data_IF_470638996442
#
_entry.id   IF_470638996442
#
_cell.length_a   1.000
_cell.length_b   1.000
_cell.length_c   1.000
_cell.angle_alpha   90.00
_cell.angle_beta   90.00
_cell.angle_gamma   90.00
#
_symmetry.space_group_name_H-M   'P 1'
#
loop_
_entity.id
_entity.type
_entity.pdbx_description
1 polymer ?
#
# COMPACT_ATOMS: atom_id res chain seq x y z
N UNK A 1 -5.78 -20.60 19.18
CA UNK A 1 -6.52 -20.40 18.12
C UNK A 1 -5.98 -18.82 17.64
N UNK A 2 -5.06 -18.90 16.54
CA UNK A 2 -4.55 -17.45 16.56
C UNK A 2 -5.62 -16.54 15.63
N UNK A 3 -5.69 -15.55 16.09
CA UNK A 3 -7.08 -14.47 15.81
C UNK A 3 -6.10 -14.11 14.65
N UNK A 4 -7.17 -13.54 13.58
CA UNK A 4 -6.63 -13.27 12.28
C UNK A 4 -5.99 -11.81 12.11
N UNK A 5 -6.76 -11.01 12.89
CA UNK A 5 -5.74 -9.73 13.81
C UNK A 5 -4.68 -9.36 13.98
N UNK A 6 -3.93 -10.87 14.75
CA UNK A 6 -2.74 -10.62 15.58
C UNK A 6 -1.80 -11.59 14.48
N UNK A 7 -2.21 -11.62 13.45
CA UNK A 7 -1.29 -11.40 11.99
C UNK A 7 -1.09 -10.23 11.50
N UNK A 8 -1.87 -9.01 11.08
CA UNK A 8 -2.19 -7.96 11.17
C UNK A 8 -1.24 -7.33 11.70
N UNK A 9 -1.40 -7.68 13.47
CA UNK A 9 -0.76 -6.78 14.76
C UNK A 9 0.46 -6.92 14.63
N UNK A 10 0.99 -8.07 14.48
CA UNK A 10 2.65 -8.71 14.09
C UNK A 10 3.11 -7.73 12.93
N UNK A 11 2.83 -7.87 11.72
CA UNK A 11 3.48 -7.86 10.42
C UNK A 11 3.26 -6.18 10.77
N UNK A 12 2.32 -5.77 11.47
CA UNK A 12 2.70 -4.17 11.65
C UNK A 12 3.59 -4.22 12.19
N UNK A 13 3.56 -3.98 13.54
CA UNK A 13 5.00 -4.44 14.56
C UNK A 13 6.22 -4.84 14.60
N UNK A 14 6.73 -5.78 13.18
CA UNK A 14 7.53 -6.09 12.55
C UNK A 14 8.33 -4.78 11.82
N UNK A 15 7.12 -4.52 10.92
CA UNK A 15 7.60 -2.97 10.30
C UNK A 15 8.02 -1.76 10.79
N UNK A 16 7.07 -1.61 11.99
CA UNK A 16 7.71 -0.33 12.91
C UNK A 16 8.92 -1.09 13.75
N UNK A 17 9.46 -2.08 13.98
CA UNK A 17 10.86 -2.47 14.57
C UNK A 17 11.73 -2.52 13.63
N UNK A 18 11.98 -2.50 12.19
CA UNK A 18 12.67 -1.85 11.16
C UNK A 18 12.26 -0.70 11.02
N UNK A 19 11.50 0.52 11.35
CA UNK A 19 12.07 1.58 10.85
C UNK A 19 12.04 2.06 12.49
N UNK A 20 12.27 1.40 13.39
CA UNK A 20 12.54 2.33 15.08
C UNK A 20 14.79 2.74 14.67
N UNK A 21 15.28 1.82 13.82
CA UNK A 21 16.33 2.31 13.13
C UNK A 21 16.49 3.42 12.17
N UNK A 22 15.85 4.10 12.69
CA UNK A 22 15.61 5.93 12.37
C UNK A 22 16.82 6.80 12.38
N UNK A 23 17.70 5.70 12.38
CA UNK A 23 19.59 6.84 12.17
C UNK A 23 19.48 6.73 10.76
N UNK A 24 19.03 5.51 9.94
CA UNK A 24 19.26 5.37 8.74
C UNK A 24 18.57 7.16 8.22
N UNK A 25 17.28 7.32 8.48
CA UNK A 25 16.21 8.10 7.68
C UNK A 25 16.32 9.53 7.88
N UNK A 26 16.75 9.63 9.31
CA UNK A 26 16.59 11.28 9.81
C UNK A 26 18.07 11.55 9.67
N UNK A 27 19.11 11.00 9.93
CA UNK A 27 20.58 11.27 9.91
C UNK A 27 20.65 11.28 11.35
N UNK A 28 22.25 11.40 11.55
CA UNK A 28 22.57 12.20 12.82
C UNK A 28 22.97 13.35 13.12
N UNK A 29 22.38 13.79 14.34
CA UNK A 29 22.07 15.51 14.67
C UNK A 29 23.26 16.17 13.78
N UNK A 30 23.28 17.36 12.78
CA UNK A 30 23.88 17.86 12.41
C UNK A 30 24.88 19.12 13.42
N UNK A 31 26.26 19.05 14.07
CA UNK A 31 26.33 20.52 14.67
C UNK A 31 26.53 21.41 13.79
N UNK A 32 26.32 22.74 13.90
CA UNK A 32 26.49 24.30 13.30
C UNK A 32 28.02 24.22 14.38
N UNK A 33 28.27 25.71 13.37
CA UNK A 33 29.46 26.05 13.66
C UNK A 33 30.00 26.59 14.90
N UNK A 34 28.46 26.95 15.42
CA UNK A 34 28.23 28.10 16.52
C UNK A 34 28.04 27.25 17.85
N UNK A 35 27.57 25.98 17.50
CA UNK A 35 28.27 24.67 18.71
C UNK A 35 26.66 24.41 18.93
N UNK A 36 25.70 24.93 17.96
CA UNK A 36 24.13 24.02 17.90
C UNK A 36 24.12 23.02 17.68
N UNK A 37 22.86 22.40 17.39
CA UNK A 37 22.09 21.13 16.69
C UNK A 37 21.29 21.15 15.80
N UNK A 38 21.05 20.80 14.86
CA UNK A 38 19.81 20.74 14.00
C UNK A 38 19.58 19.26 14.14
N UNK A 39 18.56 19.04 14.03
CA UNK A 39 17.45 17.76 14.54
C UNK A 39 16.82 17.71 13.71
N UNK A 40 16.26 16.97 13.00
CA UNK A 40 15.11 16.50 11.75
C UNK A 40 13.82 15.83 12.32
N UNK A 41 12.67 16.49 12.24
CA UNK A 41 11.72 15.95 12.65
C UNK A 41 10.68 15.55 11.53
N UNK A 42 10.40 14.31 11.71
CA UNK A 42 9.49 13.92 10.68
C UNK A 42 8.35 13.00 10.96
N UNK A 43 7.30 13.20 10.30
CA UNK A 43 6.40 12.38 10.11
C UNK A 43 6.23 11.25 10.03
N UNK A 44 5.50 10.11 10.67
CA UNK A 44 5.31 8.98 9.89
C UNK A 44 3.97 8.30 10.02
N UNK A 45 3.61 7.92 8.80
CA UNK A 45 2.27 7.37 8.50
C UNK A 45 2.08 5.69 8.09
N UNK A 46 1.63 5.28 8.62
CA UNK A 46 1.42 3.45 8.72
C UNK A 46 0.33 3.18 7.54
N UNK A 47 -0.16 2.62 6.77
CA UNK A 47 -1.29 1.93 6.42
C UNK A 47 -1.28 0.50 6.07
N UNK A 48 -2.25 0.01 6.03
CA UNK A 48 -2.56 -1.68 6.18
C UNK A 48 -3.75 -1.83 5.70
N UNK A 49 -3.87 -2.88 4.57
CA UNK A 49 -5.23 -3.43 3.92
C UNK A 49 -5.00 -4.87 3.96
N UNK A 50 -6.04 -5.26 4.01
CA UNK A 50 -6.19 -6.85 3.62
C UNK A 50 -7.54 -7.22 3.15
N UNK A 51 -7.70 -7.77 2.15
CA UNK A 51 -9.07 -8.35 1.44
C UNK A 51 -8.76 -10.05 1.02
N UNK A 52 -10.17 -10.72 1.09
CA UNK A 52 -9.98 -11.97 0.69
C UNK A 52 -11.19 -12.76 0.70
N UNK A 53 -11.47 -13.95 -0.16
CA UNK A 53 -12.93 -14.47 -0.30
C UNK A 53 -12.63 -16.21 -0.35
N UNK A 54 -13.65 -16.60 0.14
CA UNK A 54 -13.51 -17.88 -0.19
C UNK A 54 -14.58 -18.34 -1.48
N UNK A 55 -13.58 -19.43 -1.74
CA UNK A 55 -13.99 -20.25 -3.57
C UNK A 55 -14.36 -21.53 -3.16
N UNK A 56 -15.63 -21.75 -3.67
CA UNK A 56 -16.07 -22.73 -3.71
C UNK A 56 -15.60 -23.82 -5.06
N UNK A 57 -14.91 -24.42 -4.94
CA UNK A 57 -14.47 -25.50 -5.94
C UNK A 57 -15.32 -26.40 -6.37
N UNK A 58 -16.20 -25.96 -7.47
CA UNK A 58 -17.17 -27.09 -8.64
C UNK A 58 -16.18 -28.04 -8.89
N UNK A 59 -15.78 -28.95 -8.30
CA UNK A 59 -15.28 -30.25 -8.57
C UNK A 59 -15.93 -31.34 -8.24
N UNK A 60 -16.47 -32.23 -9.25
CA UNK A 60 -18.10 -32.65 -9.15
C UNK A 60 -17.62 -34.06 -8.24
N UNK A 61 -16.50 -34.05 -7.22
CA UNK A 61 -16.34 -35.62 -6.34
C UNK A 61 -16.57 -35.15 -5.18
N UNK A 62 -17.33 -35.50 -4.49
CA UNK A 62 -18.28 -35.59 -2.75
C UNK A 62 -16.84 -35.78 -2.35
N UNK A 63 -15.94 -35.15 -1.54
CA UNK A 63 -15.29 -35.55 0.12
C UNK A 63 -15.63 -33.74 0.79
N UNK A 64 -15.79 -34.10 1.79
CA UNK A 64 -15.80 -33.07 2.50
C UNK A 64 -14.79 -31.69 2.55
N UNK A 65 -14.25 -30.72 1.88
CA UNK A 65 -13.52 -30.23 1.55
C UNK A 65 -13.56 -28.83 2.01
N UNK A 66 -13.36 -28.00 3.18
CA UNK A 66 -13.49 -26.62 3.35
C UNK A 66 -12.92 -26.18 2.52
N UNK A 67 -14.19 -25.12 1.90
CA UNK A 67 -14.28 -23.57 0.94
C UNK A 67 -12.36 -23.22 1.34
N UNK A 68 -11.91 -23.13 0.01
CA UNK A 68 -10.23 -22.59 -0.57
C UNK A 68 -10.73 -21.32 -0.53
N UNK A 69 -9.93 -20.29 0.69
CA UNK A 69 -9.44 -19.24 0.80
C UNK A 69 -8.81 -18.76 0.24
N UNK A 70 -8.73 -17.94 -0.72
CA UNK A 70 -7.87 -17.00 -1.22
C UNK A 70 -8.01 -15.78 -0.73
N UNK A 71 -6.56 -14.58 -0.05
CA UNK A 71 -6.60 -13.29 0.15
C UNK A 71 -5.14 -13.11 -0.01
N UNK A 72 -5.42 -11.56 0.41
CA UNK A 72 -4.08 -11.19 0.48
C UNK A 72 -4.23 -9.85 1.29
N UNK A 73 -2.88 -9.44 1.61
CA UNK A 73 -2.74 -8.03 2.78
C UNK A 73 -1.55 -7.56 2.17
N UNK A 74 -1.86 -6.53 2.21
CA UNK A 74 -0.81 -4.77 2.05
C UNK A 74 -0.22 -4.17 3.10
N UNK A 75 0.64 -3.44 3.10
CA UNK A 75 1.36 -2.48 4.13
C UNK A 75 1.96 -1.47 3.75
N UNK A 76 2.37 -0.43 3.94
CA UNK A 76 3.32 0.71 3.86
C UNK A 76 3.58 1.36 4.91
N UNK A 77 4.73 2.28 4.70
CA UNK A 77 5.12 3.26 5.49
C UNK A 77 5.91 4.60 4.61
N UNK A 78 5.07 5.70 5.33
CA UNK A 78 5.59 7.05 4.22
C UNK A 78 5.98 7.40 5.72
N UNK A 79 7.62 8.21 5.28
CA UNK A 79 8.01 9.00 6.60
C UNK A 79 8.05 10.18 5.92
N UNK A 80 8.16 11.45 6.37
CA UNK A 80 7.81 12.83 5.51
C UNK A 80 8.89 14.07 6.46
N UNK A 81 10.13 14.21 6.25
CA UNK A 81 10.62 15.19 7.27
C UNK A 81 9.08 16.64 7.35
N UNK A 82 9.19 17.14 7.93
CA UNK A 82 8.16 18.28 8.40
C UNK A 82 8.65 19.67 8.55
N UNK A 83 10.11 19.41 9.56
CA UNK A 83 10.68 20.36 10.18
C UNK A 83 11.97 20.16 10.35
N UNK A 84 13.04 21.17 10.58
CA UNK A 84 14.21 20.67 11.64
C UNK A 84 13.99 22.04 12.44
N UNK A 85 14.44 21.20 13.89
CA UNK A 85 14.68 21.40 15.39
C UNK A 85 15.99 22.44 15.36
N UNK A 86 16.31 23.33 14.90
CA UNK A 86 17.31 24.43 15.72
C UNK A 86 17.20 24.42 17.17
N UNK A 87 18.27 23.97 17.61
CA UNK A 87 18.79 24.25 18.91
C UNK A 87 20.75 24.99 18.84
N UNK A 88 20.25 26.14 19.64
CA UNK A 88 21.54 26.89 19.65
C UNK A 88 21.86 27.46 21.54
N UNK A 89 22.91 28.83 21.62
CA UNK A 89 22.87 29.28 22.54
C UNK A 89 21.89 30.10 22.83
N UNK A 90 21.27 30.78 21.87
CA UNK A 90 19.59 31.68 22.12
C UNK A 90 18.81 30.77 22.09
N UNK A 91 18.71 29.61 22.22
CA UNK A 91 17.25 29.20 22.33
C UNK A 91 17.06 27.86 21.28
N UNK A 92 15.77 27.43 21.15
CA UNK A 92 15.04 26.57 20.55
C UNK A 92 14.12 27.04 19.12
N UNK A 93 14.73 26.86 17.77
CA UNK A 93 14.10 27.44 16.79
C UNK A 93 12.97 26.05 15.91
N UNK A 94 12.24 25.67 15.25
CA UNK A 94 11.70 25.35 14.45
C UNK A 94 11.20 26.03 13.17
N UNK A 95 12.07 25.49 12.36
CA UNK A 95 11.80 25.96 10.59
C UNK A 95 11.43 24.81 9.70
N UNK A 96 9.88 25.02 9.38
CA UNK A 96 9.03 24.04 8.58
C UNK A 96 9.52 23.75 7.60
N UNK A 97 9.13 23.11 7.09
CA UNK A 97 9.08 22.12 5.47
C UNK A 97 7.56 22.75 4.66
N UNK A 98 7.65 23.93 4.29
CA UNK A 98 6.13 24.05 3.38
C UNK A 98 6.24 22.90 2.29
N UNK A 99 5.63 22.09 2.27
CA UNK A 99 5.35 21.45 1.11
C UNK A 99 3.91 21.02 0.62
N UNK A 100 2.88 20.89 1.52
CA UNK A 100 1.62 20.41 1.07
C UNK A 100 0.93 20.98 0.12
N UNK A 101 1.20 21.62 -0.67
CA UNK A 101 0.23 22.15 -1.78
C UNK A 101 -0.10 21.26 -3.05
N UNK A 102 1.19 20.90 -3.39
CA UNK A 102 1.13 19.77 -4.49
C UNK A 102 0.96 18.54 -4.83
N UNK A 103 0.57 18.16 -3.94
CA UNK A 103 0.14 16.79 -3.96
C UNK A 103 -1.27 16.02 -4.44
N UNK A 104 -2.13 16.94 -3.48
CA UNK A 104 -3.42 16.83 -3.47
C UNK A 104 -4.04 17.50 -4.78
N UNK A 105 -3.38 18.24 -5.78
CA UNK A 105 -3.35 18.60 -7.48
C UNK A 105 -2.57 17.24 -7.77
N UNK A 106 -1.98 17.13 -7.86
CA UNK A 106 -1.75 15.69 -8.76
C UNK A 106 -2.37 14.25 -8.18
N UNK A 107 -2.70 14.31 -7.77
CA UNK A 107 -3.42 12.85 -7.27
C UNK A 107 -5.25 13.23 -7.66
N UNK A 108 -5.90 14.33 -8.25
CA UNK A 108 -6.83 15.10 -8.98
C UNK A 108 -6.37 14.88 -10.34
N UNK A 109 -5.68 15.11 -10.97
CA UNK A 109 -4.83 15.01 -12.10
C UNK A 109 -5.04 13.35 -12.59
N UNK A 110 -4.41 12.70 -12.12
CA UNK A 110 -4.24 11.67 -11.75
C UNK A 110 -5.64 10.24 -12.03
N UNK A 111 -6.25 10.71 -11.02
CA UNK A 111 -7.61 9.95 -10.76
C UNK A 111 -7.69 9.70 -12.11
N UNK A 112 -8.69 10.32 -12.76
CA UNK A 112 -9.58 9.90 -13.95
C UNK A 112 -8.73 9.11 -15.41
N UNK A 113 -7.12 9.32 -15.60
CA UNK A 113 -6.24 8.78 -16.80
C UNK A 113 -6.12 6.72 -15.65
N UNK A 114 -6.42 7.28 -14.38
CA UNK A 114 -6.35 5.83 -14.03
C UNK A 114 -7.44 4.77 -14.15
N UNK A 115 -8.84 5.28 -13.57
CA UNK A 115 -9.93 4.90 -13.76
C UNK A 115 -10.31 4.78 -15.25
N UNK A 116 -9.91 5.18 -16.34
CA UNK A 116 -10.23 4.68 -17.67
C UNK A 116 -9.23 3.84 -18.26
N UNK A 117 -8.25 3.50 -17.58
CA UNK A 117 -7.36 2.74 -18.07
C UNK A 117 -7.59 0.92 -17.19
N UNK A 118 -8.42 0.80 -15.98
CA UNK A 118 -9.11 0.30 -15.09
C UNK A 118 -10.25 -0.43 -15.96
N UNK A 119 -11.10 0.63 -16.63
CA UNK A 119 -12.49 0.63 -17.43
C UNK A 119 -12.05 -0.19 -18.19
N UNK A 120 -10.97 0.26 -19.40
CA UNK A 120 -10.63 -0.79 -20.65
C UNK A 120 -9.75 -1.61 -20.63
N UNK A 121 -9.35 -2.35 -19.50
CA UNK A 121 -9.24 -3.35 -19.00
C UNK A 121 -10.39 -4.39 -18.84
N UNK A 122 -11.10 -4.09 -18.22
CA UNK A 122 -12.19 -5.27 -17.60
C UNK A 122 -13.15 -5.10 -18.67
N UNK A 123 -13.38 -4.23 -19.30
CA UNK A 123 -14.42 -4.04 -20.73
C UNK A 123 -14.01 -5.37 -22.05
N UNK A 124 -12.85 -5.14 -21.65
CA UNK A 124 -12.00 -6.29 -22.68
C UNK A 124 -11.97 -7.62 -22.12
N UNK A 125 -12.15 -7.97 -20.86
CA UNK A 125 -12.16 -9.49 -20.61
C UNK A 125 -13.82 -9.47 -21.12
N UNK A 126 -14.77 -9.26 -20.68
CA UNK A 126 -16.71 -9.10 -21.12
C UNK A 126 -16.62 -9.07 -22.20
N UNK A 127 -15.66 -9.18 -23.40
CA UNK A 127 -15.95 -9.36 -24.76
C UNK A 127 -15.34 -10.45 -25.49
N UNK A 128 -14.76 -11.08 -24.85
CA UNK A 128 -14.07 -12.27 -25.48
C UNK A 128 -14.83 -13.81 -25.62
N UNK A 129 -16.00 -13.73 -24.77
CA UNK A 129 -16.73 -15.18 -25.10
C UNK A 129 -17.78 -14.55 -25.46
N UNK A 130 -17.67 -14.82 -26.84
CA UNK A 130 -18.96 -14.87 -27.51
C UNK A 130 -18.69 -14.98 -29.02
N UNK A 131 -18.21 -16.10 -29.49
CA UNK A 131 -18.15 -16.36 -31.04
C UNK A 131 -17.43 -17.73 -30.82
N UNK A 132 -18.40 -18.75 -30.38
CA UNK A 132 -17.64 -20.04 -31.30
C UNK A 132 -19.18 -21.22 -31.61
N UNK A 133 -20.06 -20.79 -32.42
CA UNK A 133 -21.08 -21.91 -33.19
C UNK A 133 -20.67 -22.95 -33.32
N UNK A 134 -20.71 -24.27 -33.25
CA UNK A 134 -19.74 -25.46 -33.99
C UNK A 134 -20.88 -25.94 -35.06
N UNK A 135 -20.06 -25.52 -36.05
CA UNK A 135 -21.17 -26.16 -37.20
C UNK A 135 -20.75 -27.91 -37.35
N UNK A 136 -22.36 -28.53 -37.09
CA UNK A 136 -22.31 -29.93 -36.96
C UNK A 136 -22.25 -30.02 -38.28
N UNK A 137 -21.31 -31.20 -39.46
CA UNK A 137 -21.36 -32.20 -40.55
C UNK A 137 -21.93 -33.42 -39.92
N UNK A 138 -22.71 -33.86 -39.91
CA UNK A 138 -22.80 -34.76 -40.83
C UNK A 138 -24.48 -35.22 -40.21
N UNK A 139 -24.98 -35.77 -41.91
CA UNK A 139 -26.32 -36.19 -41.89
C UNK A 139 -25.53 -37.22 -43.08
N UNK A 140 -25.52 -38.46 -43.14
CA UNK A 140 -25.73 -39.40 -44.07
C UNK A 140 -25.20 -40.41 -42.85
N UNK A 141 -26.68 -41.19 -42.84
CA UNK A 141 -26.94 -42.39 -43.33
C UNK A 141 -28.57 -42.50 -42.98
#
# INVERSE_FOLDING_TARGET
MDHPIQGLMKAAMENLKEMVDVNTIVGEPVQTADGGVVLTVSKVAFGFGAGGSDFQTNDGQRTNGNPAFGGGSAGGVSITPVAFLVVNKDGVNILHLQNATHLAEKIIELAPQTIDKIQSMFQTDEKKEGNHHPQNPDEIL
#
